data_IF_201830431235
#
_entry.id   IF_201830431235
#
_cell.length_a   1.000
_cell.length_b   1.000
_cell.length_c   1.000
_cell.angle_alpha   90.00
_cell.angle_beta   90.00
_cell.angle_gamma   90.00
#
_symmetry.space_group_name_H-M   'P 1'
#
loop_
_entity.id
_entity.type
_entity.pdbx_description
1 polymer ?
#
# COMPACT_ATOMS: atom_id res chain seq x y z
N UNK A 1 -10.29 -45.14 -23.03
CA UNK A 1 -11.00 -45.09 -24.39
C UNK A 1 -12.07 -44.63 -23.53
N UNK A 2 -12.47 -42.23 -24.10
CA UNK A 2 -13.54 -42.08 -24.77
C UNK A 2 -14.30 -41.71 -23.56
N UNK A 3 -13.98 -40.37 -23.23
CA UNK A 3 -15.06 -38.92 -23.62
C UNK A 3 -16.47 -39.00 -23.53
N UNK A 4 -16.62 -37.88 -22.79
CA UNK A 4 -17.56 -36.63 -23.41
C UNK A 4 -17.69 -35.60 -23.08
N UNK A 5 -16.97 -34.63 -23.55
CA UNK A 5 -16.79 -33.17 -23.17
C UNK A 5 -18.41 -32.56 -23.87
N UNK A 6 -19.25 -31.69 -22.83
CA UNK A 6 -19.97 -30.51 -23.44
C UNK A 6 -19.94 -29.41 -22.41
N UNK A 7 -19.21 -28.34 -23.56
CA UNK A 7 -19.99 -27.22 -24.24
C UNK A 7 -20.83 -26.38 -23.56
N UNK A 8 -19.57 -24.86 -23.21
CA UNK A 8 -19.80 -24.20 -23.13
C UNK A 8 -19.83 -22.63 -23.98
N UNK A 9 -21.22 -22.60 -24.32
CA UNK A 9 -21.71 -21.28 -25.46
C UNK A 9 -21.54 -20.16 -24.34
N UNK A 10 -20.31 -19.67 -25.19
CA UNK A 10 -20.08 -18.09 -25.22
C UNK A 10 -21.55 -17.44 -25.97
N UNK A 11 -22.11 -16.65 -25.71
CA UNK A 11 -22.99 -15.63 -26.18
C UNK A 11 -22.41 -13.85 -26.55
N UNK A 12 -21.48 -13.69 -27.66
CA UNK A 12 -21.52 -12.32 -27.47
C UNK A 12 -22.94 -11.40 -28.03
N UNK A 13 -22.86 -10.29 -27.13
CA UNK A 13 -23.47 -9.38 -27.54
C UNK A 13 -22.85 -8.14 -28.36
N UNK A 14 -22.74 -7.91 -29.95
CA UNK A 14 -22.53 -6.59 -30.20
C UNK A 14 -23.76 -6.09 -30.29
N UNK A 15 -23.71 -4.50 -30.51
CA UNK A 15 -24.71 -3.70 -31.19
C UNK A 15 -24.18 -1.93 -30.58
N UNK A 16 -23.51 -1.04 -31.09
CA UNK A 16 -24.31 -0.68 -32.44
C UNK A 16 -25.08 0.55 -32.30
N UNK A 17 -24.54 2.13 -32.55
CA UNK A 17 -25.22 3.22 -33.09
C UNK A 17 -24.46 4.50 -31.84
N UNK A 18 -23.74 5.27 -32.78
CA UNK A 18 -23.97 6.23 -33.30
C UNK A 18 -25.18 7.51 -33.73
N UNK A 19 -24.32 8.50 -33.74
CA UNK A 19 -25.73 9.90 -33.84
C UNK A 19 -24.44 11.34 -33.82
N UNK A 20 -25.01 11.60 -35.13
CA UNK A 20 -24.25 12.66 -35.58
C UNK A 20 -25.02 13.93 -35.18
N UNK A 21 -24.36 15.58 -34.98
CA UNK A 21 -24.71 16.48 -35.68
C UNK A 21 -23.75 17.92 -35.01
N UNK A 22 -23.27 18.69 -35.62
CA UNK A 22 -23.74 19.05 -37.08
C UNK A 22 -23.72 21.03 -36.71
N UNK A 23 -23.57 21.75 -36.70
CA UNK A 23 -23.58 23.42 -37.39
C UNK A 23 -22.56 24.87 -37.04
N UNK A 24 -22.01 25.14 -38.08
CA UNK A 24 -21.63 26.14 -38.19
C UNK A 24 -22.12 27.73 -37.80
N UNK A 25 -21.29 28.50 -37.62
CA UNK A 25 -22.20 30.35 -37.77
C UNK A 25 -21.26 31.29 -36.88
N UNK A 26 -20.67 31.89 -38.53
CA UNK A 26 -20.31 33.34 -38.17
C UNK A 26 -21.18 34.29 -38.30
N UNK A 27 -20.76 35.74 -37.83
CA UNK A 27 -20.01 36.52 -38.02
C UNK A 27 -20.47 37.96 -37.72
N UNK A 28 -19.95 39.12 -36.82
CA UNK A 28 -19.97 40.25 -37.60
C UNK A 28 -21.15 41.52 -37.49
N UNK A 29 -20.73 42.47 -37.04
CA UNK A 29 -21.86 43.92 -36.81
C UNK A 29 -21.04 44.74 -36.19
N UNK A 30 -21.10 45.90 -36.56
CA UNK A 30 -20.07 47.25 -36.15
C UNK A 30 -21.15 48.48 -36.17
N UNK A 31 -21.15 49.42 -35.01
CA UNK A 31 -21.26 50.80 -35.57
C UNK A 31 -21.91 51.61 -33.61
N UNK A 32 -20.40 52.49 -33.66
CA UNK A 32 -20.68 53.79 -32.97
C UNK A 32 -21.25 54.74 -33.52
N UNK A 33 -21.84 56.34 -33.38
CA UNK A 33 -21.14 56.83 -32.00
C UNK A 33 -21.96 57.67 -31.34
N UNK A 34 -21.29 58.28 -29.63
CA UNK A 34 -21.73 59.59 -29.07
C UNK A 34 -22.22 60.48 -29.16
N UNK A 35 -22.43 61.74 -28.50
CA UNK A 35 -21.68 61.92 -27.29
C UNK A 35 -22.75 62.11 -25.94
N UNK A 36 -22.64 62.48 -24.46
CA UNK A 36 -21.74 62.65 -23.80
C UNK A 36 -22.02 63.52 -22.62
N UNK A 37 -21.69 63.19 -21.52
CA UNK A 37 -21.98 64.30 -20.34
C UNK A 37 -20.24 63.68 -19.42
N UNK A 38 -19.56 64.33 -19.02
CA UNK A 38 -19.26 64.92 -17.35
C UNK A 38 -19.70 64.30 -16.31
N UNK A 39 -18.61 62.88 -15.62
CA UNK A 39 -18.97 62.75 -14.32
C UNK A 39 -17.59 61.81 -13.85
N UNK A 40 -16.57 62.30 -14.02
CA UNK A 40 -15.41 61.73 -13.97
C UNK A 40 -15.14 61.61 -12.00
N UNK A 41 -14.64 60.89 -11.54
CA UNK A 41 -13.91 60.93 -10.67
C UNK A 41 -14.03 60.45 -9.10
N UNK A 42 -15.31 59.79 -8.78
CA UNK A 42 -15.90 58.61 -7.65
C UNK A 42 -16.40 57.64 -7.16
N UNK A 43 -15.46 56.55 -8.32
CA UNK A 43 -15.65 55.04 -7.87
C UNK A 43 -14.83 53.94 -8.26
N UNK A 44 -13.69 54.11 -8.14
CA UNK A 44 -12.68 53.16 -8.18
C UNK A 44 -11.41 53.62 -7.48
N UNK A 45 -11.41 53.56 -5.90
CA UNK A 45 -10.81 53.39 -4.57
C UNK A 45 -11.49 51.96 -3.77
N UNK A 46 -11.04 51.06 -4.31
CA UNK A 46 -11.01 49.89 -3.02
C UNK A 46 -10.32 48.64 -3.55
N UNK A 47 -9.38 48.19 -3.10
CA UNK A 47 -9.23 46.82 -3.54
C UNK A 47 -7.99 46.81 -4.54
N UNK A 48 -6.66 47.73 -4.03
CA UNK A 48 -5.67 47.32 -4.36
C UNK A 48 -4.30 47.54 -3.31
N UNK A 49 -4.15 46.72 -2.43
CA UNK A 49 -2.90 47.14 -0.96
C UNK A 49 -3.49 45.38 -0.54
N UNK A 50 -2.74 44.35 -0.39
CA UNK A 50 -1.15 44.65 0.33
C UNK A 50 -0.05 43.64 -0.46
N UNK A 51 0.40 44.01 -1.55
CA UNK A 51 1.65 42.87 -1.49
C UNK A 51 3.31 44.21 -1.61
N UNK A 52 3.37 43.95 -0.09
CA UNK A 52 4.82 44.68 0.07
C UNK A 52 4.65 44.59 1.38
N UNK A 53 5.90 43.22 2.05
CA UNK A 53 7.12 42.63 2.73
C UNK A 53 7.08 41.53 2.61
N UNK A 54 8.23 41.76 2.63
CA UNK A 54 9.78 40.41 2.62
C UNK A 54 10.50 40.35 1.95
N UNK A 55 11.28 41.52 1.22
CA UNK A 55 12.74 41.87 1.37
C UNK A 55 13.66 40.92 2.01
N UNK A 56 14.29 39.99 1.66
CA UNK A 56 15.61 40.15 2.13
C UNK A 56 15.39 38.67 3.22
N UNK A 57 16.12 37.67 2.93
CA UNK A 57 16.89 36.24 3.58
C UNK A 57 17.84 36.13 2.94
N UNK A 58 18.75 36.54 2.77
CA UNK A 58 19.98 35.44 1.85
C UNK A 58 20.91 34.77 2.15
N UNK A 59 21.00 33.48 1.61
CA UNK A 59 21.99 32.64 1.15
C UNK A 59 22.15 32.33 3.12
N UNK A 60 22.14 30.87 3.22
CA UNK A 60 23.00 30.53 3.77
C UNK A 60 22.25 28.54 3.77
N UNK A 61 22.57 27.77 2.44
CA UNK A 61 22.12 26.33 3.07
C UNK A 61 23.14 25.66 1.63
N UNK A 62 24.44 26.36 1.55
CA UNK A 62 25.56 25.19 1.25
C UNK A 62 26.73 24.98 2.23
N UNK A 63 25.98 23.65 2.97
CA UNK A 63 26.64 23.44 3.91
C UNK A 63 25.92 22.35 5.18
N UNK A 64 25.44 21.08 4.60
CA UNK A 64 24.72 20.55 5.39
C UNK A 64 24.60 18.75 4.86
N UNK A 65 25.54 18.32 4.15
CA UNK A 65 25.91 16.63 3.56
C UNK A 65 26.54 16.47 4.12
N UNK A 66 26.66 16.53 5.74
CA UNK A 66 27.37 15.30 6.28
C UNK A 66 26.36 14.90 8.02
N UNK A 67 26.25 14.44 8.44
CA UNK A 67 25.05 13.96 9.38
C UNK A 67 23.40 13.51 9.30
N UNK A 68 23.19 13.14 7.87
CA UNK A 68 21.98 12.13 7.66
C UNK A 68 22.78 11.00 8.36
N UNK A 69 22.19 10.27 9.19
CA UNK A 69 22.31 8.99 10.15
C UNK A 69 22.50 7.97 8.65
N UNK A 70 23.22 7.17 8.17
CA UNK A 70 23.46 6.43 6.99
C UNK A 70 22.38 5.48 7.33
N UNK A 71 21.67 5.47 5.78
CA UNK A 71 20.66 4.83 5.75
C UNK A 71 20.94 3.50 6.55
N UNK A 72 20.13 2.45 7.10
CA UNK A 72 20.24 1.30 7.93
C UNK A 72 20.92 0.44 6.99
N UNK A 73 22.24 -0.25 7.24
CA UNK A 73 22.85 -1.33 6.54
C UNK A 73 21.47 -2.34 5.84
N UNK A 74 21.20 -2.74 4.85
CA UNK A 74 20.64 -3.56 4.23
C UNK A 74 20.62 -4.51 5.07
N UNK A 75 19.89 -5.49 6.04
CA UNK A 75 19.95 -6.42 6.27
C UNK A 75 20.48 -7.83 6.08
N UNK A 76 21.08 -8.51 6.56
CA UNK A 76 21.48 -9.57 5.88
C UNK A 76 20.91 -10.71 6.29
N UNK A 77 20.34 -11.65 4.61
CA UNK A 77 19.02 -12.12 4.17
C UNK A 77 18.83 -12.94 5.35
N UNK A 78 18.07 -12.95 5.71
CA UNK A 78 17.05 -13.95 6.67
C UNK A 78 16.87 -15.80 6.66
N UNK A 79 17.83 -16.45 7.10
CA UNK A 79 17.60 -18.10 6.87
C UNK A 79 16.44 -18.54 7.23
N UNK A 80 15.83 -19.11 6.39
CA UNK A 80 14.49 -19.61 6.71
C UNK A 80 14.49 -20.26 7.71
N UNK A 81 13.58 -19.93 8.75
CA UNK A 81 12.69 -21.11 10.21
C UNK A 81 12.26 -22.65 9.14
N UNK A 82 13.18 -23.54 10.08
CA UNK A 82 12.90 -24.86 9.30
C UNK A 82 12.08 -25.73 10.07
N UNK A 83 11.20 -24.86 10.76
CA UNK A 83 10.54 -26.07 12.17
C UNK A 83 8.86 -26.13 12.04
N UNK A 84 8.12 -25.16 11.03
CA UNK A 84 6.81 -24.99 11.29
C UNK A 84 6.37 -24.68 9.58
N UNK A 85 6.20 -25.96 9.26
CA UNK A 85 5.36 -25.99 8.15
C UNK A 85 4.21 -25.66 8.42
N UNK A 86 3.66 -24.23 8.47
CA UNK A 86 1.70 -23.75 8.80
C UNK A 86 1.16 -24.09 7.38
N UNK A 87 -0.27 -23.32 7.49
CA UNK A 87 -1.35 -23.95 6.50
C UNK A 87 -0.79 -23.06 5.09
N UNK A 88 -0.06 -22.25 5.33
CA UNK A 88 -0.14 -21.65 3.93
C UNK A 88 1.57 -21.74 3.44
N UNK A 89 2.54 -22.62 4.46
CA UNK A 89 3.72 -23.17 3.80
C UNK A 89 3.94 -23.71 2.56
N UNK A 90 4.45 -22.83 1.09
CA UNK A 90 4.47 -23.76 -0.23
C UNK A 90 3.09 -23.60 -0.99
N UNK A 91 2.02 -22.82 -0.17
CA UNK A 91 0.47 -22.86 -0.98
C UNK A 91 0.42 -22.02 -2.13
N UNK A 92 -0.44 -22.15 -3.19
CA UNK A 92 -0.44 -21.22 -4.46
C UNK A 92 -1.67 -20.67 -4.19
N UNK A 93 -2.13 -19.73 -4.67
CA UNK A 93 -3.00 -18.89 -4.27
C UNK A 93 -3.60 -17.86 -5.64
N UNK A 94 -4.21 -18.30 -6.75
CA UNK A 94 -4.39 -17.53 -8.12
C UNK A 94 -5.82 -17.10 -8.08
N UNK A 95 -6.81 -17.06 -6.70
CA UNK A 95 -7.60 -16.07 -7.17
C UNK A 95 -7.81 -15.54 -5.57
N UNK A 96 -8.18 -14.24 -5.67
CA UNK A 96 -8.82 -13.90 -3.91
C UNK A 96 -9.96 -14.08 -3.40
N UNK A 97 -10.81 -14.99 -4.17
CA UNK A 97 -11.95 -15.62 -3.50
C UNK A 97 -11.66 -16.90 -2.70
N UNK A 98 -10.37 -17.16 -3.05
CA UNK A 98 -9.82 -18.60 -2.48
C UNK A 98 -8.82 -18.67 -1.46
N UNK A 99 -9.06 -17.71 -0.42
CA UNK A 99 -8.36 -17.34 0.29
C UNK A 99 -8.72 -16.04 1.30
N UNK A 100 -8.76 -15.55 2.60
CA UNK A 100 -8.54 -14.13 3.04
C UNK A 100 -7.61 -13.54 2.82
N UNK A 101 -6.44 -13.98 2.30
CA UNK A 101 -5.37 -13.30 1.58
C UNK A 101 -5.15 -12.49 0.90
N UNK A 102 -5.56 -11.08 1.22
CA UNK A 102 -5.00 -10.57 0.18
C UNK A 102 -4.22 -10.41 -0.89
N UNK A 103 -4.29 -10.59 -2.56
CA UNK A 103 -3.42 -10.59 -3.19
C UNK A 103 -3.20 -9.16 -3.82
N UNK A 104 -3.47 -8.37 -3.75
CA UNK A 104 -3.23 -6.79 -4.29
C UNK A 104 -4.05 -5.59 -3.41
N UNK A 105 -3.18 -4.74 -3.66
CA UNK A 105 -3.88 -3.70 -3.23
C UNK A 105 -4.60 -3.22 -4.28
N UNK A 106 -5.61 -1.92 -4.15
CA UNK A 106 -6.67 -1.59 -5.37
C UNK A 106 -6.42 -0.02 -4.92
N UNK A 107 -6.91 0.99 -6.17
CA UNK A 107 -7.17 2.33 -6.54
C UNK A 107 -8.38 2.01 -6.96
N UNK A 108 -9.33 3.63 -6.16
CA UNK A 108 -10.86 3.78 -7.30
C UNK A 108 -10.48 3.80 -8.66
N UNK A 109 -11.31 3.59 -9.55
CA UNK A 109 -11.26 4.33 -11.09
C UNK A 109 -12.54 4.80 -10.79
N UNK A 110 -12.99 5.20 -12.23
CA UNK A 110 -14.32 5.62 -13.15
C UNK A 110 -15.64 4.03 -12.89
N UNK A 111 -14.50 2.89 -13.28
CA UNK A 111 -15.25 1.88 -13.85
C UNK A 111 -15.00 0.63 -12.76
N UNK A 112 -14.74 1.10 -11.52
CA UNK A 112 -14.53 0.32 -10.28
C UNK A 112 -13.32 0.37 -9.52
N UNK A 113 -12.18 -0.52 -9.66
CA UNK A 113 -10.95 -0.60 -8.74
C UNK A 113 -9.87 -1.45 -9.99
N UNK A 114 -9.43 -0.80 -10.00
CA UNK A 114 -8.06 -1.48 -10.62
C UNK A 114 -6.88 -1.93 -9.70
N UNK A 115 -6.16 -2.88 -9.54
CA UNK A 115 -5.14 -3.69 -8.65
C UNK A 115 -3.72 -2.63 -9.38
N UNK A 116 -2.97 -2.73 -8.49
CA UNK A 116 -1.96 -1.63 -8.55
C UNK A 116 -0.67 -1.86 -7.99
N UNK A 117 -0.32 -3.06 -6.92
CA UNK A 117 0.63 -3.07 -6.53
C UNK A 117 0.55 -4.68 -5.38
N UNK A 118 1.51 -5.65 -5.64
CA UNK A 118 1.25 -6.94 -5.14
C UNK A 118 1.03 -6.79 -3.74
N UNK A 119 0.71 -7.50 -2.94
CA UNK A 119 1.21 -8.05 -1.15
C UNK A 119 2.56 -8.65 -1.03
N UNK A 120 3.33 -8.72 -0.61
CA UNK A 120 4.75 -9.70 -0.48
C UNK A 120 4.85 -10.14 1.33
N UNK A 121 4.48 -9.50 1.84
CA UNK A 121 4.40 -10.16 3.12
C UNK A 121 3.18 -10.75 4.44
N UNK A 122 2.40 -12.24 4.50
CA UNK A 122 1.97 -12.37 5.02
C UNK A 122 1.95 -12.99 6.70
N UNK A 123 0.56 -12.67 7.63
CA UNK A 123 1.05 -12.86 9.08
C UNK A 123 -0.65 -14.21 9.25
N UNK A 124 -0.35 -15.41 9.34
CA UNK A 124 -1.36 -16.28 9.83
C UNK A 124 -1.60 -16.18 11.36
N UNK A 125 -2.71 -15.26 11.60
CA UNK A 125 -2.95 -15.09 13.11
C UNK A 125 -4.06 -16.04 13.80
N UNK A 126 -4.93 -16.37 12.90
CA UNK A 126 -5.97 -16.86 13.30
C UNK A 126 -6.01 -17.68 14.48
N UNK A 127 -5.11 -18.39 14.65
CA UNK A 127 -4.73 -19.12 15.42
C UNK A 127 -4.05 -18.79 16.91
N UNK A 128 -3.68 -17.29 16.89
CA UNK A 128 -3.10 -16.79 17.73
C UNK A 128 -3.74 -15.81 19.15
N UNK A 129 -3.02 -15.80 20.19
CA UNK A 129 -3.77 -14.38 20.92
C UNK A 129 -3.02 -13.07 20.14
N UNK A 130 -2.40 -12.78 19.54
CA UNK A 130 -2.27 -11.90 18.33
C UNK A 130 -3.05 -10.96 17.43
N UNK A 131 -2.80 -10.28 16.83
CA UNK A 131 -3.63 -9.53 15.79
C UNK A 131 -2.80 -8.57 14.65
N UNK A 132 -3.27 -7.66 14.36
CA UNK A 132 -2.64 -6.71 13.30
C UNK A 132 -1.89 -5.82 14.75
N UNK A 133 -2.79 -5.38 15.31
CA UNK A 133 -1.96 -4.37 16.73
C UNK A 133 -0.75 -4.76 17.08
N UNK A 134 -0.76 -6.02 17.14
CA UNK A 134 0.34 -6.53 17.51
C UNK A 134 1.54 -6.68 16.43
N UNK A 135 1.18 -6.95 14.86
CA UNK A 135 1.96 -6.60 14.08
C UNK A 135 2.37 -5.59 13.50
N UNK A 136 1.47 -4.62 13.84
CA UNK A 136 2.16 -2.96 13.76
C UNK A 136 2.78 -2.58 15.20
N UNK A 137 2.55 -3.13 16.24
CA UNK A 137 3.67 -2.87 17.70
C UNK A 137 4.98 -2.92 17.34
N UNK A 138 5.78 -4.50 16.48
CA UNK A 138 6.83 -4.50 16.26
C UNK A 138 7.49 -3.65 15.56
N UNK A 139 6.68 -2.59 14.42
CA UNK A 139 7.45 -2.06 12.95
C UNK A 139 7.46 -0.61 14.17
N UNK A 140 6.45 -0.26 15.60
CA UNK A 140 7.08 1.03 16.06
C UNK A 140 8.05 1.06 17.09
N UNK A 141 8.49 -0.50 17.53
CA UNK A 141 9.62 -0.74 18.22
C UNK A 141 10.63 -0.75 17.59
N UNK A 142 10.90 -0.94 16.17
CA UNK A 142 11.91 -0.67 15.12
C UNK A 142 12.04 0.77 14.85
N UNK A 143 11.02 1.76 15.31
CA UNK A 143 11.07 2.96 15.20
C UNK A 143 10.15 3.35 13.91
N UNK A 144 9.44 2.72 13.06
CA UNK A 144 8.65 3.39 12.51
C UNK A 144 7.08 4.22 13.33
N UNK A 145 6.42 5.01 12.26
CA UNK A 145 5.45 5.71 12.45
C UNK A 145 4.09 4.98 12.00
N UNK A 146 3.02 5.12 12.40
CA UNK A 146 2.25 4.73 12.19
C UNK A 146 0.97 6.04 11.78
N UNK A 147 1.95 7.62 11.90
CA UNK A 147 1.07 8.58 11.52
C UNK A 147 2.02 9.01 10.21
N UNK A 148 1.17 8.29 9.11
CA UNK A 148 2.01 8.68 7.77
C UNK A 148 0.58 9.13 6.86
N UNK A 149 1.26 10.31 5.80
CA UNK A 149 0.30 10.89 5.00
C UNK A 149 0.57 10.41 3.97
N UNK A 150 -0.78 9.62 3.15
CA UNK A 150 -1.04 8.97 2.07
C UNK A 150 -1.79 8.53 1.15
N UNK A 151 -2.01 8.21 0.38
CA UNK A 151 -3.60 8.02 -0.01
C UNK A 151 -4.28 6.67 -0.01
N UNK A 152 -5.40 6.84 0.22
CA UNK A 152 -6.53 5.67 0.01
C UNK A 152 -6.36 4.53 -0.90
N UNK A 153 -6.19 3.08 -0.26
CA UNK A 153 -6.00 1.89 -0.75
C UNK A 153 -6.66 1.02 -0.15
N UNK A 154 -7.08 0.17 -1.28
CA UNK A 154 -8.72 -1.14 -0.61
C UNK A 154 -7.82 -2.52 -0.70
N UNK A 155 -8.12 -3.39 -0.73
CA UNK A 155 -7.97 -4.98 -0.82
C UNK A 155 -9.13 -5.65 -0.98
N UNK A 156 -9.52 -6.49 -1.49
CA UNK A 156 -10.76 -7.42 -1.91
C UNK A 156 -10.44 -8.23 -0.63
N UNK A 157 -11.91 -8.03 0.09
CA UNK A 157 -12.13 -9.26 1.40
C UNK A 157 -13.63 -9.59 0.64
N UNK A 158 -13.35 -11.80 0.51
CA UNK A 158 -14.13 -12.33 -0.29
C UNK A 158 -14.87 -12.54 1.15
N UNK A 159 -15.25 -12.37 1.95
CA UNK A 159 -16.53 -12.77 3.26
C UNK A 159 -17.39 -11.58 3.20
N UNK A 160 -16.88 -10.61 2.83
CA UNK A 160 -17.69 -9.03 2.59
C UNK A 160 -17.91 -9.03 0.92
N UNK A 161 -17.63 -9.43 0.00
CA UNK A 161 -17.71 -9.40 -1.37
C UNK A 161 -17.34 -7.98 -1.83
N UNK A 162 -16.56 -7.38 -1.42
CA UNK A 162 -16.10 -6.01 -1.19
C UNK A 162 -14.78 -5.74 -1.49
N UNK A 163 -14.24 -4.02 -1.87
CA UNK A 163 -13.38 -3.76 -1.50
C UNK A 163 -13.03 -2.63 -0.07
N UNK A 164 -12.49 -3.42 0.86
CA UNK A 164 -11.75 -2.54 1.86
C UNK A 164 -10.47 -1.57 2.15
N UNK A 165 -11.14 -0.43 3.10
CA UNK A 165 -10.31 0.55 3.14
C UNK A 165 -8.61 -0.18 3.77
N UNK A 166 -7.64 -0.01 3.59
CA UNK A 166 -6.40 -0.54 4.54
C UNK A 166 -6.60 -0.06 6.23
N UNK A 167 -6.43 -1.50 6.82
CA UNK A 167 -6.99 -0.83 8.24
C UNK A 167 -5.73 -0.43 9.49
N UNK A 168 -4.50 -0.57 8.77
CA UNK A 168 -3.15 0.26 9.15
C UNK A 168 -2.36 0.33 8.36
N UNK A 169 -1.72 1.15 8.74
CA UNK A 169 -0.12 1.72 7.63
C UNK A 169 0.86 1.80 8.76
N UNK A 170 2.28 2.12 8.16
CA UNK A 170 3.77 2.14 9.01
C UNK A 170 4.34 2.46 8.13
N UNK A 171 5.15 3.82 7.98
CA UNK A 171 6.72 3.87 7.38
C UNK A 171 7.60 4.16 8.08
N UNK A 172 8.97 4.39 7.50
CA UNK A 172 10.34 5.34 8.74
C UNK A 172 10.12 6.43 8.88
N UNK A 173 9.20 7.67 8.17
CA UNK A 173 9.09 8.92 8.52
C UNK A 173 7.54 9.17 8.23
N UNK A 174 7.06 10.35 8.71
CA UNK A 174 5.58 10.40 8.42
C UNK A 174 5.45 10.96 6.68
N UNK A 175 6.04 11.71 5.99
CA UNK A 175 6.52 12.07 4.93
C UNK A 175 7.00 11.42 3.70
N UNK A 176 6.36 11.39 2.47
CA UNK A 176 6.66 10.31 1.59
C UNK A 176 8.40 10.98 1.23
N UNK A 177 9.59 10.41 1.18
CA UNK A 177 10.32 10.99 0.70
C UNK A 177 11.21 9.71 0.02
N UNK A 178 11.80 10.25 -1.38
CA UNK A 178 12.65 8.98 -1.83
C UNK A 178 13.38 8.18 -0.78
N UNK A 179 13.31 6.72 -1.06
CA UNK A 179 14.08 5.82 -0.51
C UNK A 179 12.99 5.38 0.46
N UNK A 180 12.54 5.96 1.11
CA UNK A 180 11.30 5.34 2.44
C UNK A 180 10.92 4.34 2.28
N UNK A 181 10.79 3.46 2.96
CA UNK A 181 10.10 2.38 3.45
C UNK A 181 8.74 2.44 4.33
N UNK A 182 7.35 1.89 3.47
CA UNK A 182 6.31 2.39 3.61
C UNK A 182 5.72 0.80 3.29
N UNK A 183 4.70 0.06 4.95
CA UNK A 183 3.71 -0.24 4.57
C UNK A 183 2.49 -0.37 5.07
N UNK A 184 1.24 -1.06 3.99
CA UNK A 184 -0.06 -0.91 4.16
C UNK A 184 -0.38 -2.52 4.40
N UNK A 185 -1.37 -2.53 5.68
CA UNK A 185 -2.07 -3.61 6.01
C UNK A 185 -3.53 -4.15 6.03
N UNK A 186 -3.90 -5.23 5.75
CA UNK A 186 -5.29 -5.36 6.05
C UNK A 186 -5.51 -6.49 6.42
N UNK A 187 -6.69 -6.67 7.67
CA UNK A 187 -6.83 -8.04 8.51
C UNK A 187 -7.60 -9.06 7.89
N UNK A 188 -8.15 -10.00 7.54
CA UNK A 188 -9.48 -10.36 7.09
C UNK A 188 -9.13 -12.06 7.48
N UNK A 189 -9.90 -12.92 8.09
CA UNK A 189 -10.34 -13.52 9.12
C UNK A 189 -9.00 -14.26 9.93
N UNK A 190 -8.19 -12.86 10.77
CA UNK A 190 -7.45 -13.30 11.44
C UNK A 190 -6.18 -13.64 10.81
N UNK A 191 -6.52 -13.10 9.33
CA UNK A 191 -4.96 -12.93 8.27
C UNK A 191 -4.63 -11.46 7.87
N UNK A 192 -3.23 -11.23 8.41
CA UNK A 192 -3.03 -10.00 8.24
C UNK A 192 -1.81 -9.91 6.76
N UNK A 193 -2.72 -9.51 5.78
CA UNK A 193 -2.02 -9.29 4.47
C UNK A 193 -0.96 -7.85 4.44
N UNK A 194 0.11 -7.81 4.09
CA UNK A 194 1.19 -6.42 4.27
C UNK A 194 1.96 -6.28 3.09
N UNK A 195 1.46 -4.92 2.02
CA UNK A 195 2.28 -4.37 1.44
C UNK A 195 3.67 -4.08 1.85
N UNK A 196 4.85 -4.62 1.96
CA UNK A 196 5.84 -3.17 2.33
C UNK A 196 6.41 -3.23 0.61
N UNK A 197 7.04 -1.40 0.47
CA UNK A 197 7.37 -0.92 -1.07
C UNK A 197 8.54 -0.10 -0.18
N UNK A 198 9.57 0.26 -1.14
CA UNK A 198 10.10 1.44 -0.90
C UNK A 198 9.64 2.48 -1.91
N UNK A 199 9.29 4.04 -1.59
CA UNK A 199 8.85 4.72 -1.89
C UNK A 199 9.90 5.51 -3.56
N UNK A 200 9.16 5.52 -4.59
CA UNK A 200 10.53 6.81 -5.14
C UNK A 200 9.71 8.55 -4.72
N UNK A 201 10.81 9.37 -5.61
CA UNK A 201 10.70 10.58 -5.29
C UNK A 201 9.14 11.12 -5.92
N UNK A 202 8.40 11.62 -5.14
CA UNK A 202 6.97 12.29 -5.20
C UNK A 202 7.10 13.20 -6.32
N UNK A 203 8.30 13.27 -7.60
CA UNK A 203 8.29 13.84 -8.91
C UNK A 203 9.03 13.43 -9.84
N UNK A 204 8.69 12.78 -11.21
CA UNK A 204 7.28 13.78 -11.64
C UNK A 204 5.88 12.90 -11.18
N UNK A 205 6.25 11.94 -11.05
CA UNK A 205 5.06 10.74 -10.29
C UNK A 205 5.75 10.00 -8.97
N UNK A 206 4.68 9.96 -8.08
CA UNK A 206 5.55 9.37 -7.19
C UNK A 206 4.97 7.52 -6.94
N UNK A 207 5.65 6.39 -6.90
CA UNK A 207 5.51 5.38 -7.53
C UNK A 207 6.65 4.19 -6.41
N UNK A 208 6.96 3.22 -7.11
CA UNK A 208 7.79 2.24 -6.24
C UNK A 208 9.12 1.76 -6.81
N UNK A 209 10.24 2.25 -6.13
CA UNK A 209 11.40 2.08 -6.61
C UNK A 209 11.67 0.40 -6.14
N UNK A 210 11.47 -0.62 -4.85
CA UNK A 210 11.55 -2.00 -4.83
C UNK A 210 10.00 -2.94 -4.13
N UNK A 211 10.01 -3.75 -4.00
CA UNK A 211 9.00 -4.29 -3.42
C UNK A 211 9.93 -5.51 -3.03
N UNK A 212 11.27 -6.28 -3.35
CA UNK A 212 11.88 -6.64 -2.79
C UNK A 212 13.05 -6.80 -1.90
N UNK A 213 13.58 -5.46 -1.73
CA UNK A 213 13.98 -4.65 -0.93
C UNK A 213 13.46 -4.73 0.34
N UNK A 214 12.32 -4.11 0.47
CA UNK A 214 11.05 -3.61 1.40
C UNK A 214 11.05 -5.03 2.18
N UNK A 215 10.77 -6.18 1.48
CA UNK A 215 10.01 -7.36 2.41
C UNK A 215 11.53 -7.68 2.67
N UNK A 216 12.27 -7.97 2.27
CA UNK A 216 13.66 -8.33 3.25
C UNK A 216 13.74 -7.31 4.13
N UNK A 217 13.40 -6.11 4.35
CA UNK A 217 13.78 -5.47 5.82
C UNK A 217 13.03 -5.69 6.59
N UNK A 218 11.38 -5.98 6.55
CA UNK A 218 10.15 -6.12 7.37
C UNK A 218 10.70 -7.97 7.72
N UNK A 219 10.99 -8.52 6.80
CA UNK A 219 11.38 -10.00 7.41
C UNK A 219 12.18 -9.70 8.60
N UNK A 220 13.42 -9.19 8.24
CA UNK A 220 14.53 -8.83 9.19
C UNK A 220 13.86 -8.09 10.57
N UNK A 221 13.14 -7.02 10.15
CA UNK A 221 12.49 -6.68 11.47
C UNK A 221 11.87 -7.45 12.53
N UNK A 222 11.36 -8.52 11.98
CA UNK A 222 9.95 -9.60 12.89
C UNK A 222 11.11 -10.59 12.99
N UNK A 223 12.38 -11.27 12.10
CA UNK A 223 12.98 -12.04 12.53
C UNK A 223 13.96 -10.96 14.18
N UNK A 224 14.33 -10.25 13.96
CA UNK A 224 14.85 -9.26 15.26
C UNK A 224 14.12 -9.55 16.42
N UNK A 225 12.57 -8.96 16.58
CA UNK A 225 11.67 -9.55 17.45
C UNK A 225 11.07 -10.51 17.69
N UNK A 226 11.98 -11.77 17.28
CA UNK A 226 11.96 -13.04 18.01
C UNK A 226 10.98 -13.64 17.10
N UNK A 227 10.06 -13.36 15.97
CA UNK A 227 9.13 -13.91 15.28
C UNK A 227 9.44 -15.08 14.32
N UNK A 228 8.87 -15.53 13.82
CA UNK A 228 9.47 -17.26 13.49
C UNK A 228 9.19 -16.60 11.29
N UNK A 229 10.28 -16.09 10.40
CA UNK A 229 10.30 -15.79 9.34
C UNK A 229 10.49 -16.93 8.69
N UNK A 230 9.77 -17.26 7.64
CA UNK A 230 9.93 -17.91 5.90
C UNK A 230 9.54 -17.19 4.90
N UNK A 231 11.09 -17.10 4.41
CA UNK A 231 11.02 -15.64 3.25
C UNK A 231 10.24 -16.88 2.07
N UNK A 232 9.89 -15.77 1.27
CA UNK A 232 8.92 -16.43 -0.37
C UNK A 232 8.30 -17.79 -0.16
N UNK A 233 7.31 -17.68 1.31
CA UNK A 233 7.06 -19.26 1.36
C UNK A 233 5.50 -20.01 0.50
N UNK A 234 5.46 -18.17 0.24
CA UNK A 234 3.69 -18.59 -0.40
C UNK A 234 3.51 -17.50 -1.82
N UNK A 235 2.69 -18.17 -2.54
CA UNK A 235 3.09 -17.86 -3.94
C UNK A 235 1.38 -17.25 -4.34
N UNK A 236 1.41 -16.04 -4.42
CA UNK A 236 0.09 -15.30 -4.57
C UNK A 236 -0.02 -15.16 -5.74
N UNK A 237 0.85 -15.53 -7.12
CA UNK A 237 0.30 -15.35 -8.24
C UNK A 237 0.59 -14.15 -9.04
N UNK A 238 0.89 -13.00 -7.96
CA UNK A 238 0.25 -11.69 -8.29
C UNK A 238 1.98 -11.15 -8.56
N UNK A 239 2.62 -11.66 -9.62
CA UNK A 239 4.47 -11.04 -9.88
C UNK A 239 4.22 -10.47 -11.50
N UNK A 240 3.56 -9.74 -11.27
CA UNK A 240 3.08 -8.53 -13.04
C UNK A 240 4.02 -7.24 -12.59
N UNK A 241 4.37 -7.41 -11.61
CA UNK A 241 5.20 -5.99 -10.89
C UNK A 241 6.81 -5.83 -10.96
N UNK A 242 7.28 -4.54 -11.59
CA UNK A 242 8.95 -4.35 -12.05
C UNK A 242 9.91 -5.12 -11.64
N UNK A 243 9.98 -5.78 -9.75
CA UNK A 243 10.54 -6.38 -9.69
C UNK A 243 10.30 -7.46 -8.21
N UNK A 244 8.75 -7.94 -8.63
CA UNK A 244 7.92 -8.77 -7.79
C UNK A 244 7.88 -10.20 -8.39
N UNK A 245 8.26 -11.45 -7.89
CA UNK A 245 8.12 -12.55 -8.19
C UNK A 245 6.90 -13.31 -8.19
N UNK A 246 5.86 -12.49 -7.88
CA UNK A 246 4.69 -13.24 -6.79
C UNK A 246 4.65 -14.07 -5.86
N UNK A 247 5.56 -14.10 -5.02
CA UNK A 247 6.24 -14.66 -3.87
C UNK A 247 5.87 -13.71 -2.58
N UNK A 248 5.31 -14.14 -1.50
CA UNK A 248 4.83 -13.80 -0.20
C UNK A 248 5.46 -14.06 0.90
N UNK A 249 6.10 -13.50 1.84
CA UNK A 249 7.01 -13.75 2.93
C UNK A 249 5.94 -14.57 4.09
N UNK A 250 5.89 -15.53 5.06
CA UNK A 250 5.29 -15.68 5.87
C UNK A 250 6.01 -15.70 6.95
N UNK A 251 5.45 -14.84 8.33
CA UNK A 251 5.49 -14.23 9.62
C UNK A 251 4.95 -14.85 10.40
N UNK A 252 5.42 -15.41 11.40
CA UNK A 252 4.34 -16.31 12.43
C UNK A 252 4.85 -15.58 14.06
N UNK A 253 3.96 -15.32 14.72
CA UNK A 253 4.65 -14.97 16.52
C UNK A 253 4.99 -16.36 17.05
N UNK A 254 5.74 -15.44 17.84
CA UNK A 254 7.04 -16.55 18.74
C UNK A 254 6.68 -18.30 19.19
N UNK A 255 7.24 -18.92 19.25
CA UNK A 255 6.34 -20.15 19.85
C UNK A 255 5.95 -19.54 21.37
N UNK A 256 4.70 -20.36 21.45
CA UNK A 256 4.45 -20.42 22.87
C UNK A 256 5.69 -20.91 24.13
N UNK A 257 5.82 -20.43 24.79
CA UNK A 257 6.77 -20.73 25.59
C UNK A 257 6.05 -22.09 26.19
N UNK A 258 6.87 -23.33 26.15
CA UNK A 258 6.23 -24.51 26.36
C UNK A 258 6.78 -24.73 27.92
N UNK A 259 7.90 -23.84 27.92
CA UNK A 259 8.24 -24.36 29.31
C UNK A 259 7.68 -24.29 30.77
N UNK A 260 6.55 -23.96 30.72
CA UNK A 260 5.72 -23.26 31.72
C UNK A 260 4.67 -24.70 32.01
N UNK A 261 4.28 -25.66 31.01
CA UNK A 261 3.41 -27.02 31.12
C UNK A 261 3.61 -28.15 31.77
N UNK A 262 4.97 -27.91 32.26
CA UNK A 262 5.10 -29.05 33.11
C UNK A 262 5.84 -29.50 34.31
N UNK A 263 5.05 -28.31 35.35
CA UNK A 263 5.59 -28.36 36.85
C UNK A 263 4.03 -28.51 37.37
N UNK A 264 3.57 -28.49 37.13
CA UNK A 264 2.27 -28.80 37.73
C UNK A 264 1.45 -30.27 37.72
N UNK A 265 2.03 -31.20 37.61
CA UNK A 265 1.54 -32.69 37.44
C UNK A 265 1.71 -33.19 38.66
N UNK A 266 2.85 -33.42 39.69
CA UNK A 266 3.63 -34.40 40.49
C UNK A 266 3.18 -33.33 42.12
N UNK A 267 2.37 -33.75 42.82
CA UNK A 267 2.00 -33.36 44.19
C UNK A 267 0.55 -33.76 44.23
N UNK A 268 0.07 -34.89 44.72
CA UNK A 268 -1.02 -34.31 45.37
C UNK A 268 -1.67 -36.34 45.54
N UNK A 269 -0.73 -37.09 45.81
CA UNK A 269 -1.22 -38.49 46.30
C UNK A 269 0.08 -38.84 47.10
N UNK A 270 0.30 -38.38 48.29
CA UNK A 270 0.58 -39.52 49.38
C UNK A 270 0.85 -39.09 51.17
#
# INVERSE_FOLDING_TARGET
MTNSSEDILFHSIHEDRAGEAGGDGRASGQSDPRPGTNHDAESSRRRRTVLRDLGAIGLAAVGGLALAPSPPTRPSTVAAATDDAGAFDGAHIESEGASPIARYHYEPTDDGFASTCPINVVFPLADAEVGLDSVMAVLEAAGWTRHVEEYARYAWDPTQDAYVHQHATAAESPLGLHGRLHVRCWEFEGIVSMQAHEDTPVRPTHGITTYVGARETIEAIYDAAGWRVTPRALDLANGDAVDHDGRASLVRPPAPDRRGLHEGARERSA
#
